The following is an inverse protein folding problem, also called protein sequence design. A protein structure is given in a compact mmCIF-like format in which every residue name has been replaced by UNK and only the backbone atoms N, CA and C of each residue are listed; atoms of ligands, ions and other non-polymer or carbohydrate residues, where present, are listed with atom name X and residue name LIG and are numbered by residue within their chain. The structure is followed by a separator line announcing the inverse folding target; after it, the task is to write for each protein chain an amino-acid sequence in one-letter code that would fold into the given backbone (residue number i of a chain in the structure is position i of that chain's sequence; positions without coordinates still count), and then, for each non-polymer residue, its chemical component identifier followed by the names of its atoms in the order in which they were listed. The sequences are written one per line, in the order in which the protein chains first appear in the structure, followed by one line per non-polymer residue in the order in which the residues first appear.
data_IF_358921963563
#
_entry.id   IF_358921963563
#
_cell.length_a   1.000
_cell.length_b   1.000
_cell.length_c   1.000
_cell.angle_alpha   90.00
_cell.angle_beta   90.00
_cell.angle_gamma   90.00
#
_symmetry.space_group_name_H-M   'P 1'
#
loop_
_entity.id
_entity.type
_entity.pdbx_description
1 polymer ?
#
# COMPACT_ATOMS: atom_id res chain seq x y z
N UNK A 1 0.27 -29.15 -16.94
CA UNK A 1 -0.41 -27.91 -17.83
C UNK A 1 0.58 -26.87 -17.97
N UNK A 2 -0.01 -26.63 -19.18
CA UNK A 2 1.40 -26.04 -20.01
C UNK A 2 1.28 -24.68 -19.10
N UNK A 3 2.52 -23.64 -19.08
CA UNK A 3 2.44 -22.39 -18.43
C UNK A 3 1.76 -21.66 -19.69
N UNK A 4 1.07 -20.41 -19.58
CA UNK A 4 0.97 -19.26 -20.19
C UNK A 4 2.38 -17.94 -20.71
N UNK A 5 2.28 -18.50 -21.96
CA UNK A 5 3.46 -17.23 -22.04
C UNK A 5 3.33 -15.73 -21.56
N UNK A 6 4.73 -15.41 -21.02
CA UNK A 6 4.36 -13.49 -20.44
C UNK A 6 3.46 -13.23 -21.18
N UNK A 7 3.33 -12.06 -21.56
CA UNK A 7 3.17 -10.60 -22.70
C UNK A 7 4.24 -10.19 -23.11
N UNK A 8 3.85 -10.07 -23.88
CA UNK A 8 5.77 -8.85 -24.65
C UNK A 8 4.49 -7.48 -24.86
N UNK A 9 5.24 -6.62 -24.20
CA UNK A 9 5.30 -4.70 -24.24
C UNK A 9 6.45 -4.52 -25.07
N UNK A 10 5.82 -3.32 -25.75
CA UNK A 10 7.24 -2.65 -26.59
C UNK A 10 7.23 -1.75 -25.37
N UNK A 11 6.70 -1.43 -24.56
CA UNK A 11 6.64 -0.54 -23.54
C UNK A 11 6.23 -0.95 -22.01
N UNK A 12 6.63 -1.30 -21.30
CA UNK A 12 6.28 -1.25 -20.27
C UNK A 12 5.75 -0.07 -19.37
N UNK A 13 4.71 0.21 -18.50
CA UNK A 13 3.97 1.64 -17.92
C UNK A 13 3.40 0.17 -16.51
N UNK A 14 3.19 1.18 -15.47
CA UNK A 14 2.50 0.75 -14.49
C UNK A 14 1.23 -0.49 -14.75
N UNK A 15 1.31 -1.38 -13.68
CA UNK A 15 0.40 -2.17 -13.62
C UNK A 15 0.32 -3.52 -15.03
N UNK A 16 1.31 -3.51 -15.47
CA UNK A 16 1.84 -4.33 -16.65
C UNK A 16 2.30 -5.98 -15.84
N UNK A 17 2.20 -6.97 -16.43
CA UNK A 17 2.54 -8.23 -15.89
C UNK A 17 3.86 -8.85 -16.84
N UNK A 18 4.97 -8.77 -16.41
CA UNK A 18 5.86 -8.95 -17.31
C UNK A 18 7.04 -10.65 -16.34
N UNK A 19 7.82 -10.69 -17.32
CA UNK A 19 8.23 -12.27 -17.08
C UNK A 19 9.00 -11.90 -15.54
N UNK A 20 8.55 -12.59 -14.77
CA UNK A 20 9.43 -12.62 -13.13
C UNK A 20 10.90 -12.59 -12.96
N UNK A 21 11.36 -11.65 -12.64
CA UNK A 21 12.82 -12.18 -12.09
C UNK A 21 12.99 -13.58 -11.66
N UNK A 22 13.96 -14.21 -11.78
CA UNK A 22 14.39 -15.94 -12.04
C UNK A 22 14.28 -15.70 -10.11
N UNK A 23 14.53 -15.15 -9.48
CA UNK A 23 14.94 -15.25 -8.34
C UNK A 23 13.65 -15.31 -7.29
N UNK A 24 12.18 -14.31 -8.40
CA UNK A 24 11.43 -14.52 -7.54
C UNK A 24 10.77 -15.75 -7.77
N UNK A 25 10.78 -15.87 -8.70
CA UNK A 25 10.28 -17.54 -9.08
C UNK A 25 10.70 -18.70 -8.61
N UNK A 26 12.14 -18.73 -8.44
CA UNK A 26 12.62 -19.50 -7.16
C UNK A 26 11.88 -19.33 -5.66
N UNK A 27 12.13 -18.22 -5.31
CA UNK A 27 11.73 -17.80 -3.76
C UNK A 27 9.94 -18.53 -3.67
N UNK A 28 9.04 -18.30 -5.11
CA UNK A 28 7.78 -18.59 -5.27
C UNK A 28 7.62 -19.94 -5.10
N UNK A 29 7.88 -21.03 -6.04
CA UNK A 29 8.90 -22.16 -6.07
C UNK A 29 8.68 -23.16 -4.17
N UNK A 30 9.80 -22.05 -3.80
CA UNK A 30 10.31 -22.36 -2.00
C UNK A 30 9.45 -22.64 -1.44
N UNK A 31 8.53 -21.38 -1.31
CA UNK A 31 7.49 -20.82 -0.57
C UNK A 31 6.19 -21.24 -0.64
N UNK A 32 6.00 -22.18 -1.29
CA UNK A 32 4.59 -22.60 -1.42
C UNK A 32 3.68 -23.23 -0.74
N UNK A 33 4.66 -23.86 0.41
CA UNK A 33 3.66 -24.68 1.66
C UNK A 33 3.66 -23.75 2.82
N UNK A 34 4.03 -22.58 2.90
CA UNK A 34 4.19 -21.65 3.42
C UNK A 34 3.10 -20.54 3.54
N UNK A 35 2.98 -19.47 4.71
CA UNK A 35 2.18 -18.61 5.38
C UNK A 35 2.39 -17.49 6.09
N UNK A 36 2.37 -16.35 5.17
CA UNK A 36 2.84 -14.53 6.57
C UNK A 36 2.03 -14.71 7.49
N UNK A 37 1.31 -15.69 7.87
CA UNK A 37 0.22 -14.95 9.04
C UNK A 37 0.27 -15.23 10.15
N UNK A 38 1.19 -16.03 10.59
CA UNK A 38 1.52 -16.41 11.47
C UNK A 38 3.37 -16.34 12.07
N UNK A 39 3.62 -15.54 12.51
CA UNK A 39 5.47 -15.57 12.70
C UNK A 39 6.05 -16.50 13.28
N UNK A 40 5.10 -17.27 14.33
CA UNK A 40 5.57 -18.10 15.08
C UNK A 40 5.86 -19.07 14.79
N UNK A 41 4.92 -19.54 13.58
CA UNK A 41 5.12 -20.98 12.88
C UNK A 41 6.12 -20.95 11.82
N UNK A 42 5.83 -19.38 10.83
CA UNK A 42 6.59 -19.66 9.84
C UNK A 42 7.60 -18.34 10.17
N UNK A 43 8.76 -18.84 10.97
CA UNK A 43 9.84 -17.65 11.10
C UNK A 43 10.36 -17.06 9.78
N UNK A 44 11.02 -17.94 9.34
CA UNK A 44 11.46 -17.47 7.69
C UNK A 44 10.64 -16.11 6.91
N UNK A 45 9.65 -16.66 6.41
CA UNK A 45 8.86 -16.10 5.98
C UNK A 45 8.59 -14.57 6.88
N UNK A 46 8.33 -14.57 8.14
CA UNK A 46 8.22 -13.39 8.72
C UNK A 46 9.60 -12.52 8.83
N UNK A 47 10.61 -12.86 8.97
CA UNK A 47 12.08 -12.22 8.57
C UNK A 47 12.25 -11.65 7.45
N UNK A 48 11.64 -12.61 6.40
CA UNK A 48 11.51 -12.10 4.91
C UNK A 48 10.98 -10.67 4.88
N UNK A 49 9.68 -10.92 5.08
CA UNK A 49 9.10 -9.90 5.18
C UNK A 49 9.19 -9.22 5.77
N UNK A 50 10.10 -8.87 7.05
CA UNK A 50 10.87 -8.06 7.79
C UNK A 50 11.70 -6.89 7.53
N UNK A 51 12.97 -7.74 6.56
CA UNK A 51 14.12 -7.29 5.71
C UNK A 51 13.13 -6.73 3.96
N UNK A 52 12.03 -7.15 3.88
CA UNK A 52 11.78 -6.28 2.25
C UNK A 52 11.03 -4.93 3.40
N UNK A 53 10.37 -5.16 4.06
CA UNK A 53 9.55 -3.46 4.39
C UNK A 53 10.77 -2.77 5.06
N UNK A 54 11.85 -3.07 5.73
CA UNK A 54 13.17 -2.48 5.74
C UNK A 54 13.81 -1.33 4.52
N UNK A 55 13.74 -2.68 3.83
CA UNK A 55 14.26 -2.33 1.99
C UNK A 55 13.79 -1.21 1.63
N UNK A 56 12.36 -1.59 1.94
CA UNK A 56 11.55 -0.22 1.23
C UNK A 56 11.55 0.76 2.07
N UNK A 57 11.26 0.70 2.87
CA UNK A 57 11.25 1.91 4.39
C UNK A 57 12.72 2.75 4.05
N UNK A 58 14.31 2.11 3.40
CA UNK A 58 15.38 3.29 3.12
C UNK A 58 15.06 4.20 1.57
N UNK A 59 14.56 2.85 1.02
CA UNK A 59 14.08 3.74 -0.49
C UNK A 59 13.63 4.81 -0.48
N UNK A 60 12.26 4.38 0.65
CA UNK A 60 11.44 5.79 0.76
C UNK A 60 11.71 6.60 1.55
N UNK A 61 13.39 6.38 1.93
CA UNK A 61 13.28 7.61 3.12
C UNK A 61 12.70 7.49 4.70
N UNK A 62 12.79 6.56 4.94
CA UNK A 62 12.12 6.28 6.48
C UNK A 62 12.75 6.14 7.50
N UNK A 63 14.21 5.73 6.89
CA UNK A 63 15.50 5.55 7.97
C UNK A 63 15.17 6.46 9.46
N UNK A 64 14.71 7.53 9.29
CA UNK A 64 15.23 9.02 10.44
C UNK A 64 13.58 8.84 10.99
N UNK A 65 11.99 8.44 10.01
CA UNK A 65 10.99 8.78 11.00
C UNK A 65 10.89 7.90 12.32
N UNK A 66 11.17 8.45 13.09
CA UNK A 66 10.83 8.10 14.20
C UNK A 66 9.30 8.57 14.30
N UNK A 67 8.97 7.48 13.55
CA UNK A 67 7.11 7.30 13.67
C UNK A 67 6.14 5.85 13.73
N UNK A 68 7.14 5.51 15.12
CA UNK A 68 5.95 4.07 15.46
C UNK A 68 4.74 4.35 16.12
N UNK A 69 3.89 4.15 15.44
CA UNK A 69 2.16 4.00 16.40
C UNK A 69 2.49 3.24 17.26
N UNK A 70 2.44 3.79 18.41
CA UNK A 70 2.56 2.98 19.76
C UNK A 70 1.00 2.10 19.52
N UNK A 71 0.82 1.43 19.15
CA UNK A 71 -0.36 0.50 19.29
C UNK A 71 -0.32 -1.05 19.29
N UNK A 72 -0.30 -1.49 20.58
CA UNK A 72 -0.80 -2.57 21.26
C UNK A 72 -0.92 -3.43 20.11
N UNK A 73 0.05 -4.63 19.54
CA UNK A 73 0.55 -5.90 19.15
C UNK A 73 1.54 -6.06 19.71
N UNK A 74 1.56 -6.64 21.15
CA UNK A 74 2.62 -7.45 21.88
C UNK A 74 2.60 -8.82 20.92
N UNK A 75 3.33 -8.97 20.18
CA UNK A 75 3.93 -10.74 18.92
C UNK A 75 4.95 -10.47 18.87
N UNK A 76 6.02 -11.81 19.12
CA UNK A 76 7.24 -11.70 18.92
C UNK A 76 7.58 -11.04 17.58
N UNK A 77 8.67 -10.39 17.79
CA UNK A 77 9.12 -10.28 16.45
C UNK A 77 8.77 -8.60 15.99
N UNK A 78 8.94 -7.50 16.76
CA UNK A 78 8.85 -6.43 17.09
C UNK A 78 10.09 -5.96 16.41
N UNK A 79 10.10 -5.29 15.33
CA UNK A 79 11.53 -4.48 14.72
C UNK A 79 12.19 -3.63 15.89
N UNK A 80 13.56 -3.27 15.72
CA UNK A 80 14.00 -2.13 16.61
C UNK A 80 13.13 -0.88 16.36
N UNK A 81 12.76 0.24 17.38
CA UNK A 81 11.96 1.08 17.56
C UNK A 81 12.48 2.10 16.85
N UNK A 82 13.11 2.46 15.88
CA UNK A 82 13.17 3.04 14.90
C UNK A 82 13.46 2.33 13.48
N UNK A 83 12.97 1.22 13.04
CA UNK A 83 12.83 0.22 12.09
C UNK A 83 11.41 0.47 11.51
N UNK A 84 11.68 0.73 10.28
CA UNK A 84 10.00 1.10 9.35
C UNK A 84 9.28 0.24 9.56
N UNK A 85 8.24 0.39 9.61
CA UNK A 85 7.06 -0.66 10.29
C UNK A 85 6.07 -0.83 9.03
N UNK A 86 5.63 -1.96 8.50
CA UNK A 86 4.54 -2.41 7.61
C UNK A 86 4.33 -3.97 7.26
N UNK A 87 3.80 -4.49 6.00
CA UNK A 87 3.79 -5.89 5.55
C UNK A 87 3.54 -6.03 4.50
N UNK A 88 4.33 -6.90 3.62
CA UNK A 88 3.36 -7.24 2.11
C UNK A 88 2.20 -7.31 1.76
N UNK A 89 1.51 -7.09 1.44
CA UNK A 89 0.30 -7.28 0.63
C UNK A 89 0.13 -8.41 -0.72
N UNK A 90 -0.96 -8.59 -0.83
CA UNK A 90 -1.13 -9.64 -1.97
C UNK A 90 -1.23 -8.59 -3.61
N UNK A 91 -1.36 -7.29 -3.37
CA UNK A 91 -1.06 -6.72 -4.67
C UNK A 91 -1.48 -4.92 -4.06
N UNK A 92 -1.24 -4.18 -5.30
CA UNK A 92 -1.44 -2.51 -4.97
C UNK A 92 -2.68 -2.21 -4.63
N UNK A 93 -4.03 -2.82 -5.22
CA UNK A 93 -5.08 -2.42 -4.70
C UNK A 93 -5.58 -3.03 -3.04
N UNK A 94 -4.83 -3.97 -2.23
CA UNK A 94 -4.76 -4.07 -1.11
C UNK A 94 -4.19 -3.26 -0.28
N UNK A 95 -2.89 -3.25 -0.87
CA UNK A 95 -2.51 -1.89 -0.13
C UNK A 95 -2.60 -0.27 0.29
N UNK A 96 -3.97 -0.34 -1.36
CA UNK A 96 -4.33 0.97 -0.95
C UNK A 96 -5.91 0.81 0.03
N UNK A 97 -6.65 -0.11 -0.21
CA UNK A 97 -7.30 -0.13 0.76
C UNK A 97 -6.76 -0.03 2.18
N UNK A 98 -5.50 -0.86 2.68
CA UNK A 98 -5.18 -1.18 3.93
C UNK A 98 -4.63 0.69 4.37
N UNK A 99 -4.12 1.44 3.23
CA UNK A 99 -3.54 2.83 3.74
C UNK A 99 -4.68 3.86 3.96
N UNK A 100 -5.84 3.30 3.14
CA UNK A 100 -6.97 4.24 3.41
C UNK A 100 -8.08 3.71 4.64
N UNK A 101 -7.48 2.65 5.26
CA UNK A 101 -8.26 2.08 6.50
C UNK A 101 -6.97 2.01 7.62
N UNK A 102 -5.97 2.55 7.31
CA UNK A 102 -4.87 3.21 8.48
C UNK A 102 -5.02 4.59 8.83
N UNK A 103 -5.47 5.42 7.68
CA UNK A 103 -5.94 6.82 7.87
C UNK A 103 -7.28 7.67 8.30
N UNK A 104 -7.74 6.10 7.90
CA UNK A 104 -9.55 6.39 8.82
C UNK A 104 -9.04 6.30 10.02
N UNK A 105 -8.61 5.03 10.79
CA UNK A 105 -8.40 4.78 11.91
C UNK A 105 -7.60 5.39 12.39
N UNK A 106 -7.14 6.17 12.65
CA UNK A 106 -6.37 6.82 13.13
C UNK A 106 -6.86 8.58 13.44
N UNK A 107 -7.93 8.71 12.46
CA UNK A 107 -8.89 9.93 13.19
C UNK A 107 -9.97 9.60 13.92
N UNK A 108 -10.55 10.15 14.72
CA UNK A 108 -11.97 9.94 15.37
C UNK A 108 -12.78 11.42 14.39
N UNK A 109 -13.54 11.22 13.61
CA UNK A 109 -14.34 11.54 12.73
C UNK A 109 -15.37 11.11 12.50
N UNK A 110 -16.66 11.75 12.46
CA UNK A 110 -17.92 11.66 12.10
C UNK A 110 -18.05 10.90 11.00
N UNK A 111 -17.94 11.93 9.56
CA UNK A 111 -17.85 11.41 8.35
C UNK A 111 -16.33 11.51 7.85
N UNK A 112 -15.88 10.55 7.78
CA UNK A 112 -14.51 10.97 6.71
C UNK A 112 -14.59 10.75 5.49
N UNK A 113 -13.36 11.40 5.00
CA UNK A 113 -13.63 11.67 3.53
C UNK A 113 -12.07 11.44 3.24
N UNK A 114 -12.09 11.36 1.70
CA UNK A 114 -10.71 11.25 1.25
C UNK A 114 -10.84 12.07 -0.22
N UNK A 115 -9.61 13.16 -0.68
CA UNK A 115 -9.66 13.24 -1.83
C UNK A 115 -8.58 13.10 -2.64
N UNK A 116 -9.17 12.61 -3.90
CA UNK A 116 -8.39 11.77 -4.68
C UNK A 116 -8.18 13.06 -5.97
N UNK A 117 -7.49 12.39 -7.06
CA UNK A 117 -7.26 13.41 -8.39
C UNK A 117 -8.24 12.10 -8.93
N UNK A 118 -9.26 12.49 -9.92
CA UNK A 118 -10.32 11.53 -11.24
C UNK A 118 -9.10 10.57 -11.69
N UNK A 119 -8.13 10.91 -12.21
CA UNK A 119 -7.27 10.10 -12.66
C UNK A 119 -6.68 8.43 -11.74
N UNK A 120 -6.96 9.31 -9.94
CA UNK A 120 -7.16 7.57 -9.41
C UNK A 120 -7.31 6.59 -9.71
N UNK A 121 -6.32 5.41 -9.55
CA UNK A 121 -6.73 4.13 -9.32
C UNK A 121 -8.13 3.60 -9.18
N UNK A 122 -9.06 2.90 -9.76
CA UNK A 122 -10.18 2.48 -9.26
C UNK A 122 -10.45 1.58 -7.87
N UNK A 123 -9.06 1.60 -7.31
CA UNK A 123 -9.09 0.63 -5.63
C UNK A 123 -9.38 1.77 -4.62
N UNK A 124 -9.38 2.75 -5.41
CA UNK A 124 -9.46 3.64 -4.03
C UNK A 124 -11.21 4.31 -4.10
N UNK A 125 -11.86 4.23 -5.07
CA UNK A 125 -13.63 4.30 -4.98
C UNK A 125 -13.85 2.77 -4.06
N UNK A 126 -13.20 1.88 -4.64
CA UNK A 126 -13.79 0.38 -4.09
C UNK A 126 -13.25 0.42 -2.62
N UNK A 127 -11.89 1.23 -1.97
CA UNK A 127 -11.64 1.17 -0.68
C UNK A 127 -12.74 2.11 -0.17
N UNK A 128 -13.19 3.07 -0.48
CA UNK A 128 -14.02 4.15 -0.20
C UNK A 128 -15.53 3.81 -0.12
N UNK A 129 -16.03 2.30 -0.69
CA UNK A 129 -17.43 1.85 -0.46
C UNK A 129 -16.73 0.97 0.64
N UNK A 130 -16.02 0.16 0.70
CA UNK A 130 -15.61 -1.10 1.23
C UNK A 130 -15.66 -0.45 3.11
N UNK A 131 -15.06 0.68 3.41
CA UNK A 131 -14.74 1.08 4.53
C UNK A 131 -15.58 2.24 4.92
N UNK A 132 -16.83 3.05 4.01
CA UNK A 132 -17.56 3.85 4.58
C UNK A 132 -17.25 5.03 4.76
N UNK A 133 -16.11 5.55 3.77
CA UNK A 133 -15.41 6.92 3.61
C UNK A 133 -15.97 7.27 2.22
N UNK A 134 -16.62 8.65 2.41
CA UNK A 134 -16.48 9.78 1.24
C UNK A 134 -15.59 9.43 0.03
N UNK A 135 -15.87 9.74 -1.07
CA UNK A 135 -14.82 9.97 -2.02
C UNK A 135 -15.37 11.37 -2.40
N UNK A 136 -14.02 12.08 -2.28
CA UNK A 136 -14.30 13.52 -3.65
C UNK A 136 -12.71 13.26 -4.26
N UNK A 137 -13.64 13.43 -5.17
CA UNK A 137 -12.74 13.65 -6.90
C UNK A 137 -12.98 14.65 -7.32
N UNK A 138 -11.40 15.34 -7.42
CA UNK A 138 -10.92 16.53 -8.00
C UNK A 138 -10.03 16.03 -9.52
N UNK A 139 -10.39 16.96 -10.41
CA UNK A 139 -10.59 17.37 -11.69
C UNK A 139 -8.81 17.59 -11.85
N UNK A 140 -8.25 16.74 -13.52
CA UNK A 140 -7.06 16.75 -13.82
C UNK A 140 -7.33 17.57 -14.95
N UNK A 141 -5.83 18.52 -15.43
CA UNK A 141 -6.04 19.59 -16.22
C UNK A 141 -5.30 18.34 -17.69
N UNK A 142 -5.40 18.86 -19.29
CA UNK A 142 -4.74 18.36 -20.28
C UNK A 142 -3.33 17.60 -20.38
N UNK A 143 -2.86 18.29 -19.43
CA UNK A 143 -1.09 17.60 -18.87
C UNK A 143 -1.69 16.29 -17.67
N UNK A 144 -2.79 15.90 -17.27
CA UNK A 144 -3.05 15.61 -16.42
C UNK A 144 -2.40 15.41 -14.72
N UNK A 145 -2.50 16.83 -14.58
CA UNK A 145 -1.85 17.51 -13.37
C UNK A 145 -3.40 17.63 -12.79
N UNK A 146 -3.33 17.09 -11.29
CA UNK A 146 -4.62 17.56 -10.08
C UNK A 146 -4.88 19.05 -9.95
N UNK A 147 -5.82 19.60 -10.19
CA UNK A 147 -6.29 21.32 -9.43
C UNK A 147 -5.79 20.96 -8.17
N UNK A 148 -4.57 21.88 -7.90
CA UNK A 148 -4.26 21.96 -6.46
C UNK A 148 -5.06 22.92 -5.82
N UNK A 149 -6.14 24.15 -6.26
CA UNK A 149 -6.88 25.08 -5.63
C UNK A 149 -8.51 23.65 -5.64
N UNK A 150 -8.63 23.11 -6.30
CA UNK A 150 -9.73 21.81 -6.35
C UNK A 150 -9.44 20.98 -4.69
N UNK A 151 -8.11 20.76 -4.87
CA UNK A 151 -7.39 19.65 -3.98
C UNK A 151 -7.54 20.52 -2.23
N UNK A 152 -7.27 21.94 -2.46
CA UNK A 152 -7.15 22.62 -0.94
C UNK A 152 -8.69 23.35 -0.64
N UNK A 153 -9.69 23.18 -1.67
CA UNK A 153 -10.92 23.53 -1.37
C UNK A 153 -11.91 22.23 -0.82
N UNK A 154 -11.49 21.13 -1.55
CA UNK A 154 -12.11 20.00 -1.02
C UNK A 154 -11.81 18.91 0.36
N UNK A 155 -10.62 19.54 1.11
CA UNK A 155 -9.80 19.24 1.84
C UNK A 155 -11.11 20.02 3.06
N UNK A 156 -10.95 19.34 4.33
CA UNK A 156 -11.74 19.67 5.28
C UNK A 156 -11.30 18.86 6.70
N UNK A 157 -11.82 19.32 7.76
CA UNK A 157 -11.87 18.54 8.77
C UNK A 157 -12.00 17.25 9.38
N UNK A 158 -13.05 16.75 8.56
CA UNK A 158 -13.27 15.50 8.03
C UNK A 158 -12.27 14.76 7.11
N UNK A 159 -11.25 15.31 6.41
CA UNK A 159 -10.39 14.69 5.70
C UNK A 159 -9.74 13.90 6.29
N UNK A 160 -9.24 12.43 5.99
CA UNK A 160 -8.61 11.51 6.84
C UNK A 160 -7.50 11.11 6.05
N UNK A 161 -7.41 11.25 4.19
CA UNK A 161 -6.68 11.44 3.49
C UNK A 161 -6.54 11.98 2.66
N UNK A 162 -5.21 12.23 1.51
CA UNK A 162 -5.26 12.85 0.20
C UNK A 162 -4.36 12.07 -0.39
N UNK A 163 -4.54 11.72 -1.89
CA UNK A 163 -4.05 11.02 -2.42
C UNK A 163 -2.99 11.60 -3.87
N UNK A 164 -1.73 11.47 -3.36
CA UNK A 164 -1.16 12.40 -4.57
C UNK A 164 -0.80 10.86 -5.79
N UNK A 165 -1.01 11.27 -7.12
CA UNK A 165 -0.53 10.35 -8.46
C UNK A 165 0.77 10.95 -9.01
#
# INVERSE_FOLDING_TARGET
MQRAAPQEFDRVLSSMCTEPHPAARDAAERFLATNPGDPATYAEVADLESRAVAGLGRLAGLDDAATAPSSSRAGAGRPAADAPYGYITSGGTEANIQALRSARNRRDVEHPNVVVPESAHFSFPKAADILDVELRSVPTDDAHRVDLDGVRAAVDDQTVLVLGV
#
